data_IF_986786246130
#
_entry.id   IF_986786246130
#
_cell.length_a   1.000
_cell.length_b   1.000
_cell.length_c   1.000
_cell.angle_alpha   90.00
_cell.angle_beta   90.00
_cell.angle_gamma   90.00
#
_symmetry.space_group_name_H-M   'P 1'
#
loop_
_entity.id
_entity.type
_entity.pdbx_description
1 polymer ?
#
# COMPACT_ATOMS: atom_id res chain seq x y z
N UNK A 1 -3.43 -15.49 -3.60
CA UNK A 1 -3.01 -14.42 -3.65
C UNK A 1 -1.91 -13.50 -3.10
N UNK A 2 -0.87 -13.37 -2.83
CA UNK A 2 0.05 -12.36 -2.40
C UNK A 2 -0.12 -11.25 -3.16
N UNK A 3 0.12 -9.63 -3.57
CA UNK A 3 0.34 -9.10 -4.15
C UNK A 3 1.97 -9.06 -3.79
N UNK A 4 2.99 -9.28 -5.16
CA UNK A 4 4.57 -9.14 -4.58
C UNK A 4 5.22 -7.58 -3.80
N UNK A 5 6.07 -7.88 -2.94
CA UNK A 5 6.46 -6.66 -2.17
C UNK A 5 7.08 -5.51 -3.40
N UNK A 6 7.16 -4.32 -2.86
CA UNK A 6 8.22 -3.80 -3.79
C UNK A 6 8.71 -2.35 -2.77
N UNK A 7 10.02 -2.24 -2.19
CA UNK A 7 10.85 -1.64 -1.37
C UNK A 7 10.57 -0.18 -2.31
N UNK A 8 9.54 0.94 -2.00
CA UNK A 8 9.32 1.68 -2.78
C UNK A 8 10.50 2.97 -2.14
N UNK A 9 11.09 4.13 -2.37
CA UNK A 9 12.38 5.47 -2.27
C UNK A 9 12.02 5.51 -0.92
N UNK A 10 10.43 5.74 -0.94
CA UNK A 10 9.78 6.39 0.08
C UNK A 10 9.33 5.56 0.91
N UNK A 11 9.53 4.43 1.34
CA UNK A 11 9.48 4.16 2.53
C UNK A 11 11.15 3.43 2.82
N UNK A 12 11.97 3.36 2.36
CA UNK A 12 13.15 3.24 2.42
C UNK A 12 13.72 4.50 3.12
N UNK A 13 13.39 5.42 3.05
CA UNK A 13 13.54 6.63 3.45
C UNK A 13 12.62 7.08 4.64
N UNK A 14 12.06 6.21 4.91
CA UNK A 14 11.27 6.11 6.22
C UNK A 14 11.39 4.88 7.08
N UNK A 15 12.40 4.05 6.84
CA UNK A 15 13.10 3.32 7.62
C UNK A 15 14.24 3.76 8.17
N UNK A 16 14.83 4.44 7.36
CA UNK A 16 16.05 4.97 7.69
C UNK A 16 16.09 5.76 8.25
N UNK A 17 15.13 6.60 7.72
CA UNK A 17 14.57 8.29 8.86
C UNK A 17 14.29 8.20 10.39
N UNK A 18 13.34 6.80 10.45
CA UNK A 18 13.40 6.22 11.64
C UNK A 18 14.52 5.86 12.23
N UNK A 19 15.19 5.51 12.10
CA UNK A 19 16.54 4.75 12.63
C UNK A 19 16.40 3.21 13.49
N UNK A 20 15.75 2.77 12.84
CA UNK A 20 15.68 0.98 13.51
C UNK A 20 16.81 0.22 13.44
N UNK A 21 16.67 -0.57 14.75
CA UNK A 21 17.84 -1.24 14.88
C UNK A 21 17.96 -2.33 13.54
N UNK A 22 19.13 -2.54 13.84
CA UNK A 22 19.19 -3.61 12.05
C UNK A 22 18.71 -4.51 11.46
N UNK A 23 18.18 -5.39 13.19
CA UNK A 23 17.00 -6.56 12.74
C UNK A 23 15.34 -6.32 12.75
N UNK A 24 15.15 -4.91 12.93
CA UNK A 24 13.97 -4.63 12.29
C UNK A 24 14.40 -3.88 10.91
N UNK A 25 15.20 -3.12 10.68
CA UNK A 25 15.43 -2.35 9.43
C UNK A 25 15.30 -2.93 8.14
N UNK A 26 16.33 -4.13 8.18
CA UNK A 26 17.21 -5.31 7.26
C UNK A 26 15.54 -5.92 7.01
N UNK A 27 14.67 -6.46 7.90
CA UNK A 27 13.66 -7.13 7.11
C UNK A 27 12.68 -6.56 6.05
N UNK A 28 12.09 -4.92 7.01
CA UNK A 28 11.30 -3.87 6.41
C UNK A 28 11.80 -3.91 5.08
N UNK A 29 12.87 -3.65 4.64
CA UNK A 29 13.65 -3.03 3.21
C UNK A 29 14.49 -4.09 1.96
N UNK A 30 13.33 -5.73 2.90
CA UNK A 30 14.05 -6.95 1.97
C UNK A 30 12.80 -7.21 1.17
N UNK A 31 12.07 -7.00 -0.02
CA UNK A 31 10.59 -7.29 -0.34
C UNK A 31 10.29 -8.86 -0.20
N UNK A 32 11.38 -9.88 -0.06
CA UNK A 32 11.18 -11.13 -0.05
C UNK A 32 11.06 -11.35 1.42
N UNK A 33 11.50 -11.02 2.31
CA UNK A 33 10.89 -10.99 3.80
C UNK A 33 10.24 -10.21 4.65
N UNK A 34 9.74 -9.16 3.83
CA UNK A 34 8.92 -8.05 4.99
C UNK A 34 7.93 -8.46 5.17
N UNK A 35 6.80 -9.01 3.99
CA UNK A 35 5.42 -9.53 4.42
C UNK A 35 5.85 -10.87 5.58
N UNK A 36 6.57 -12.01 5.54
CA UNK A 36 6.19 -13.04 6.43
C UNK A 36 7.43 -12.30 8.10
N UNK A 37 8.05 -11.25 7.53
CA UNK A 37 8.12 -10.19 9.15
C UNK A 37 7.28 -9.39 9.76
N UNK A 38 6.49 -8.58 9.03
CA UNK A 38 5.19 -8.56 9.69
C UNK A 38 4.39 -8.96 10.42
N UNK A 39 3.89 -10.26 9.99
CA UNK A 39 3.40 -11.45 10.62
C UNK A 39 3.76 -11.56 11.61
N UNK A 40 4.95 -11.50 11.94
CA UNK A 40 5.60 -11.91 13.35
C UNK A 40 5.75 -11.07 14.83
N UNK A 41 5.99 -9.45 13.93
CA UNK A 41 6.34 -8.68 14.96
C UNK A 41 5.57 -7.78 15.53
N UNK A 42 5.61 -7.66 17.18
CA UNK A 42 4.30 -7.91 17.97
C UNK A 42 4.02 -6.20 18.07
N UNK A 43 4.31 -5.33 16.95
CA UNK A 43 4.28 -3.95 16.41
C UNK A 43 3.43 -4.20 15.58
N UNK A 44 1.99 -4.56 15.95
CA UNK A 44 1.01 -4.44 15.34
C UNK A 44 1.53 -3.03 14.17
N UNK A 45 0.91 -1.37 14.63
CA UNK A 45 0.97 -0.75 14.04
C UNK A 45 1.91 -0.46 12.63
N UNK A 46 3.40 -1.00 13.20
CA UNK A 46 4.49 -1.09 12.29
C UNK A 46 4.32 -1.71 11.09
N UNK A 47 4.33 -2.99 11.36
CA UNK A 47 3.23 -3.97 10.80
C UNK A 47 2.53 -3.71 9.30
N UNK A 48 1.31 -3.17 9.98
CA UNK A 48 -0.08 -2.65 9.30
C UNK A 48 0.42 -1.75 7.93
N UNK A 49 1.86 -0.51 8.52
CA UNK A 49 1.98 0.07 8.03
C UNK A 49 3.12 0.64 6.51
N UNK A 50 4.05 -1.02 7.22
CA UNK A 50 5.07 -1.51 6.41
C UNK A 50 3.98 -2.18 4.95
N UNK A 51 3.08 -2.88 5.67
CA UNK A 51 2.61 -3.92 4.62
C UNK A 51 1.96 -3.00 3.64
N UNK A 52 1.14 -2.14 4.07
CA UNK A 52 0.43 -1.24 3.24
C UNK A 52 1.58 -0.31 2.46
N UNK A 53 2.62 0.05 3.02
CA UNK A 53 3.60 0.70 2.23
C UNK A 53 4.43 0.27 1.19
N UNK A 54 4.29 -0.94 1.41
CA UNK A 54 5.28 -2.03 0.40
C UNK A 54 4.64 -2.50 -0.82
N UNK A 55 3.20 -2.84 -0.39
CA UNK A 55 2.10 -3.87 -1.36
C UNK A 55 0.96 -3.17 -1.57
N UNK A 56 0.39 -3.42 -2.72
CA UNK A 56 -0.61 -2.98 -3.37
C UNK A 56 -1.44 -4.01 -2.52
N UNK A 57 -2.77 -2.99 -1.93
CA UNK A 57 -3.67 -4.26 -1.29
C UNK A 57 -4.72 -4.12 -1.92
N UNK A 58 -5.36 -5.33 -1.65
CA UNK A 58 -7.14 -5.78 -2.62
C UNK A 58 -7.70 -6.39 -1.48
N UNK A 59 -9.17 -5.20 -0.90
CA UNK A 59 -9.39 -5.16 0.00
C UNK A 59 -11.20 -5.45 -0.44
N UNK A 60 -11.66 -6.35 -0.57
CA UNK A 60 -13.42 -6.70 -0.54
C UNK A 60 -14.19 -5.85 0.13
N UNK A 61 -14.57 -4.81 0.10
CA UNK A 61 -15.50 -3.70 0.46
C UNK A 61 -17.04 -4.11 0.82
N UNK A 62 -17.54 -4.81 -0.63
CA UNK A 62 -18.77 -5.17 -0.61
C UNK A 62 -19.26 -6.60 -1.25
N UNK A 63 -19.92 -7.21 -0.77
CA UNK A 63 -20.11 -8.35 -1.83
C UNK A 63 -21.68 -8.58 -1.27
N UNK A 64 -22.44 -8.63 -2.63
CA UNK A 64 -23.63 -8.83 -2.96
C UNK A 64 -23.98 -10.46 -3.38
N UNK A 65 -25.07 -11.08 -3.43
CA UNK A 65 -25.11 -11.86 -3.52
C UNK A 65 -26.81 -12.94 -3.32
N UNK A 66 -27.96 -13.16 -4.32
CA UNK A 66 -29.00 -13.99 -3.83
C UNK A 66 -29.88 -12.60 -3.53
N UNK A 67 -31.01 -13.43 -3.65
CA UNK A 67 -32.36 -12.80 -2.61
C UNK A 67 -33.00 -13.15 -2.51
N UNK A 68 -33.47 -14.95 -2.15
CA UNK A 68 -33.74 -15.20 -1.06
C UNK A 68 -33.61 -16.45 -0.44
N UNK A 69 -33.90 -16.55 0.58
CA UNK A 69 -33.06 -17.84 1.71
C UNK A 69 -33.17 -19.01 0.99
N UNK A 70 -33.88 -19.39 0.06
CA UNK A 70 -34.21 -20.13 -0.45
C UNK A 70 -34.02 -20.26 -2.09
N UNK A 71 -33.32 -19.95 -2.51
CA UNK A 71 -32.64 -19.51 -4.10
C UNK A 71 -31.40 -19.54 -4.09
N UNK A 72 -31.03 -20.55 -4.94
CA UNK A 72 -29.08 -20.24 -5.30
C UNK A 72 -28.98 -18.94 -5.79
N UNK A 73 -28.01 -18.81 -5.85
CA UNK A 73 -27.53 -17.32 -6.38
C UNK A 73 -26.77 -17.76 -7.51
N UNK A 74 -27.15 -17.12 -9.05
CA UNK A 74 -26.84 -17.01 -10.15
C UNK A 74 -25.42 -16.12 -9.95
N UNK A 75 -25.40 -15.35 -9.68
CA UNK A 75 -24.31 -13.94 -9.35
C UNK A 75 -23.96 -13.46 -8.25
N UNK A 76 -22.81 -13.11 -8.34
CA UNK A 76 -21.97 -12.30 -7.01
C UNK A 76 -21.08 -11.00 -7.67
N UNK A 77 -21.62 -10.24 -7.04
CA UNK A 77 -20.69 -8.70 -6.79
C UNK A 77 -19.54 -8.76 -5.88
N UNK A 78 -18.72 -7.81 -6.03
CA UNK A 78 -17.62 -7.98 -5.37
C UNK A 78 -17.95 -6.34 -5.68
N UNK A 79 -17.67 -5.60 -4.58
CA UNK A 79 -17.01 -4.18 -4.75
C UNK A 79 -15.38 -4.37 -3.99
N UNK A 80 -14.33 -4.45 -4.54
CA UNK A 80 -12.83 -4.28 -4.50
C UNK A 80 -12.15 -2.69 -4.14
N UNK A 81 -11.87 -1.94 -3.56
CA UNK A 81 -11.08 -1.18 -2.86
C UNK A 81 -9.42 -1.67 -3.04
N UNK A 82 -8.48 -1.15 -4.03
CA UNK A 82 -7.25 -1.65 -4.46
C UNK A 82 -6.21 -0.24 -4.58
N UNK A 83 -5.48 -0.47 -3.48
CA UNK A 83 -4.42 0.92 -3.11
C UNK A 83 -3.67 0.49 -3.82
N UNK A 84 -2.87 0.76 -4.98
CA UNK A 84 -1.33 0.94 -5.43
C UNK A 84 -0.32 1.74 -4.73
N UNK A 85 1.05 1.04 -4.95
CA UNK A 85 2.02 2.00 -4.99
C UNK A 85 2.43 2.88 -5.49
N UNK A 86 3.11 3.91 -5.63
CA UNK A 86 3.60 5.15 -6.39
C UNK A 86 4.59 3.85 -7.11
N UNK A 87 3.92 4.61 -9.02
CA UNK A 87 4.92 3.67 -9.81
C UNK A 87 4.06 2.73 -10.89
N UNK A 88 3.18 2.04 -9.82
CA UNK A 88 2.13 0.69 -10.27
C UNK A 88 0.99 1.81 -11.45
N UNK A 89 0.45 0.93 -12.52
CA UNK A 89 -0.38 1.29 -13.62
C UNK A 89 -1.40 0.66 -13.41
N UNK A 90 -2.73 1.04 -14.23
CA UNK A 90 -3.41 -0.19 -14.41
C UNK A 90 -3.58 -1.32 -14.90
N UNK A 91 -2.31 -1.55 -15.64
CA UNK A 91 -1.90 -2.75 -16.35
C UNK A 91 -1.50 -3.71 -15.57
N UNK A 92 -0.88 -3.30 -14.17
CA UNK A 92 -0.12 -3.91 -13.37
C UNK A 92 -1.44 -4.44 -12.41
N UNK A 93 -2.49 -3.64 -12.60
CA UNK A 93 -3.49 -3.45 -11.47
C UNK A 93 -4.38 -5.07 -11.91
N UNK A 94 -4.53 -5.13 -13.27
CA UNK A 94 -5.36 -6.17 -13.69
C UNK A 94 -4.51 -7.11 -13.80
N UNK A 95 -3.26 -7.26 -14.32
CA UNK A 95 -2.23 -8.64 -13.86
C UNK A 95 -2.42 -9.35 -12.52
N UNK A 96 -2.58 -8.18 -11.70
CA UNK A 96 -2.69 -8.55 -9.93
C UNK A 96 -4.50 -9.22 -9.97
N UNK A 97 -5.35 -8.73 -10.68
CA UNK A 97 -6.80 -9.27 -10.61
C UNK A 97 -6.85 -10.61 -11.44
N UNK A 98 -6.39 -10.92 -12.56
CA UNK A 98 -6.18 -11.98 -13.45
C UNK A 98 -5.49 -13.01 -12.45
N UNK A 99 -4.31 -12.55 -11.93
CA UNK A 99 -3.63 -13.93 -11.00
C UNK A 99 -4.48 -14.26 -9.74
N UNK A 100 -5.01 -13.56 -9.25
CA UNK A 100 -5.82 -13.36 -8.06
C UNK A 100 -7.10 -14.22 -8.26
N UNK A 101 -7.89 -14.54 -9.52
CA UNK A 101 -8.98 -14.81 -9.93
C UNK A 101 -8.69 -16.29 -10.40
N UNK A 102 -7.85 -16.67 -11.06
CA UNK A 102 -6.99 -17.71 -11.55
C UNK A 102 -8.23 -18.38 -12.60
N UNK A 103 -8.40 -19.39 -12.72
CA UNK A 103 -9.36 -20.23 -13.31
C UNK A 103 -10.89 -19.56 -13.57
N UNK A 104 -11.17 -18.46 -13.07
CA UNK A 104 -12.65 -18.01 -13.34
C UNK A 104 -12.57 -16.90 -14.31
N UNK A 105 -11.49 -16.48 -14.72
CA UNK A 105 -11.57 -15.44 -15.13
C UNK A 105 -12.18 -15.03 -16.45
N UNK A 106 -12.22 -16.23 -17.04
CA UNK A 106 -13.28 -16.19 -18.71
C UNK A 106 -14.65 -16.04 -17.86
N UNK A 107 -15.24 -16.05 -16.70
CA UNK A 107 -16.66 -16.19 -16.04
C UNK A 107 -16.55 -14.65 -15.27
N UNK A 108 -15.95 -14.02 -14.95
CA UNK A 108 -15.43 -12.72 -14.40
C UNK A 108 -15.49 -11.49 -14.68
N UNK A 109 -16.33 -10.43 -14.88
CA UNK A 109 -16.51 -9.14 -15.56
C UNK A 109 -15.66 -8.37 -14.79
N UNK A 110 -14.69 -7.65 -15.22
CA UNK A 110 -13.91 -6.33 -14.33
C UNK A 110 -14.18 -5.28 -15.20
N UNK A 111 -14.85 -3.75 -13.90
CA UNK A 111 -15.12 -2.33 -13.94
C UNK A 111 -14.37 -1.75 -13.25
N UNK A 112 -13.92 -0.84 -13.75
CA UNK A 112 -12.76 -0.24 -12.76
C UNK A 112 -13.35 1.59 -13.11
N UNK A 113 -14.44 1.73 -12.52
CA UNK A 113 -15.20 2.62 -12.36
C UNK A 113 -14.68 4.19 -11.83
N UNK A 114 -13.41 4.13 -11.00
CA UNK A 114 -12.86 4.96 -10.17
C UNK A 114 -10.70 4.81 -10.56
N UNK A 115 -10.03 5.50 -10.66
CA UNK A 115 -8.24 4.80 -10.60
C UNK A 115 -7.88 6.46 -10.59
N UNK A 116 -7.54 6.33 -9.90
CA UNK A 116 -6.47 7.21 -9.56
C UNK A 116 -4.73 6.87 -9.00
N UNK A 117 -3.99 7.34 -9.99
CA UNK A 117 -2.46 7.37 -9.56
C UNK A 117 -2.13 7.61 -8.06
N UNK A 118 -1.28 6.59 -7.49
CA UNK A 118 -0.50 6.90 -6.24
C UNK A 118 0.44 7.64 -6.77
N UNK A 119 0.42 8.67 -5.42
CA UNK A 119 1.46 9.58 -6.14
C UNK A 119 2.78 9.75 -4.77
N UNK A 120 3.71 10.67 -5.12
CA UNK A 120 5.16 10.32 -4.12
C UNK A 120 5.62 12.05 -4.35
N UNK A 121 6.38 12.74 -3.44
CA UNK A 121 6.57 13.74 -3.59
C UNK A 121 8.05 13.79 -3.40
N UNK A 122 9.30 14.36 -4.02
CA UNK A 122 10.75 13.84 -3.74
C UNK A 122 11.23 14.62 -2.31
N UNK A 123 11.72 13.99 -1.79
CA UNK A 123 12.56 14.92 -0.83
C UNK A 123 13.68 15.39 -0.57
N UNK A 124 14.58 15.45 -1.60
CA UNK A 124 15.37 16.01 -1.85
C UNK A 124 15.24 17.44 -2.96
N UNK A 125 14.48 18.10 -2.49
CA UNK A 125 14.06 19.45 -2.97
C UNK A 125 13.93 20.70 -1.64
N UNK A 126 14.38 22.11 -2.44
CA UNK A 126 14.00 23.45 -1.87
C UNK A 126 13.06 23.84 -0.41
N UNK A 127 11.74 23.22 -1.28
CA UNK A 127 10.77 22.95 -0.45
C UNK A 127 10.79 22.12 0.88
N UNK A 128 11.43 20.80 0.90
CA UNK A 128 11.80 20.02 1.55
C UNK A 128 13.41 20.90 3.04
N UNK A 129 13.81 20.99 2.24
CA UNK A 129 15.07 21.96 3.13
C UNK A 129 14.61 22.89 3.68
N UNK A 130 13.39 23.88 3.30
CA UNK A 130 12.70 25.17 4.25
C UNK A 130 12.06 24.37 5.25
N UNK A 131 11.23 23.60 4.99
CA UNK A 131 10.51 22.21 6.09
C UNK A 131 11.27 21.69 7.26
N UNK A 132 12.87 21.32 6.83
CA UNK A 132 13.74 21.44 7.85
C UNK A 132 13.95 21.98 8.49
N UNK A 133 14.74 23.09 7.91
CA UNK A 133 14.93 24.46 8.56
C UNK A 133 13.75 25.23 9.87
N UNK A 134 12.98 24.96 9.47
CA UNK A 134 11.83 25.42 10.19
C UNK A 134 11.29 24.23 11.66
N UNK A 135 11.19 23.01 11.05
CA UNK A 135 11.19 22.06 12.00
C UNK A 135 12.27 22.16 13.08
N UNK A 136 13.81 22.71 12.24
CA UNK A 136 15.05 22.79 13.78
C UNK A 136 14.83 23.88 14.14
N UNK A 137 14.42 24.87 13.92
CA UNK A 137 14.11 25.92 14.75
C UNK A 137 13.26 26.11 16.37
N UNK A 138 12.30 25.57 15.77
CA UNK A 138 11.20 25.04 16.93
C UNK A 138 11.21 23.79 17.90
N UNK A 139 12.24 22.80 17.06
CA UNK A 139 12.60 21.49 17.38
C UNK A 139 14.32 21.26 16.95
N UNK A 140 15.21 21.28 17.52
CA UNK A 140 16.65 21.31 17.65
C UNK A 140 17.04 19.85 17.63
N UNK A 141 17.54 19.71 16.47
CA UNK A 141 17.60 18.25 16.16
C UNK A 141 16.71 17.31 15.39
N UNK A 142 15.58 17.79 15.61
CA UNK A 142 14.48 16.94 14.74
C UNK A 142 14.52 17.18 13.38
N UNK A 143 13.73 15.78 12.78
CA UNK A 143 14.25 15.62 11.48
C UNK A 143 12.67 15.21 11.13
N UNK A 144 12.84 15.56 9.82
CA UNK A 144 12.13 15.50 8.74
C UNK A 144 11.49 13.81 8.04
N UNK A 145 10.94 13.45 8.16
CA UNK A 145 10.73 11.82 7.68
C UNK A 145 9.59 11.93 6.72
N UNK A 146 10.09 11.60 5.53
CA UNK A 146 9.08 11.09 4.33
C UNK A 146 7.64 9.76 5.15
N UNK A 147 6.58 10.15 4.87
CA UNK A 147 6.36 8.47 4.82
C UNK A 147 5.25 8.27 4.24
N UNK A 148 4.14 6.95 3.22
CA UNK A 148 3.52 7.06 2.60
C UNK A 148 2.25 6.28 3.83
N UNK A 149 1.07 7.13 3.30
CA UNK A 149 -0.43 7.23 3.50
C UNK A 149 -1.20 5.85 2.77
N UNK A 150 -1.76 5.29 3.79
CA UNK A 150 -2.89 4.33 2.94
C UNK A 150 -4.14 5.28 2.59
N UNK A 151 -4.21 6.48 2.47
CA UNK A 151 -5.40 7.13 2.27
C UNK A 151 -5.45 7.79 1.34
N UNK A 152 -6.14 8.87 1.08
CA UNK A 152 -6.52 9.89 0.14
C UNK A 152 -5.71 11.69 1.05
N UNK A 153 -5.21 12.21 0.10
CA UNK A 153 -5.35 13.56 0.58
C UNK A 153 -6.29 14.87 -0.90
N UNK A 154 -6.27 15.91 -0.63
CA UNK A 154 -6.58 16.97 -1.75
C UNK A 154 -5.93 17.11 -2.73
N UNK A 155 -4.57 16.40 -2.64
CA UNK A 155 -3.36 16.64 -3.69
C UNK A 155 -3.44 15.68 -4.43
N UNK A 156 -4.60 15.18 -5.08
CA UNK A 156 -5.20 14.40 -6.24
C UNK A 156 -6.18 15.35 -7.17
#
# INVERSE_FOLDING_TARGET
FHPPAQVHEAWRRFVEGMGFPPELAGPLLDPDRVLAFCEQIPMIGLARLAQASTHTTLAPTLMEAGTKINVIPDRVKLQVDIRTLPGWDLADVRAMLTEAIGDLDDQVEIDLPCHDQASFSPVDTPLWDALQRVTDHYYPGARNVPFLTAGATDAR
#
